data_IF_420836442055
#
_entry.id   IF_420836442055
#
_cell.length_a   1.000
_cell.length_b   1.000
_cell.length_c   1.000
_cell.angle_alpha   90.00
_cell.angle_beta   90.00
_cell.angle_gamma   90.00
#
_symmetry.space_group_name_H-M   'P 1'
#
loop_
_entity.id
_entity.type
_entity.pdbx_description
1 polymer ?
#
# COMPACT_ATOMS: atom_id res chain seq x y z
N UNK A 1 14.49 -6.98 2.64
CA UNK A 1 13.40 -6.63 3.14
C UNK A 1 12.96 -7.77 3.96
N UNK A 2 12.19 -8.69 3.48
CA UNK A 2 11.53 -10.17 3.95
C UNK A 2 11.72 -10.40 4.98
N UNK A 3 12.92 -10.55 5.81
CA UNK A 3 13.26 -10.79 7.15
C UNK A 3 12.43 -9.85 7.97
N UNK A 4 12.56 -8.87 7.66
CA UNK A 4 11.94 -7.27 8.57
C UNK A 4 10.73 -7.70 8.72
N UNK A 5 9.69 -7.97 7.86
CA UNK A 5 8.45 -8.14 8.14
C UNK A 5 7.73 -9.13 8.65
N UNK A 6 7.96 -10.44 7.99
CA UNK A 6 7.98 -11.86 8.51
C UNK A 6 8.80 -11.86 9.82
N UNK A 7 9.73 -11.41 10.31
CA UNK A 7 9.86 -12.15 11.60
C UNK A 7 10.12 -10.85 12.42
N UNK A 8 10.35 -9.39 12.56
CA UNK A 8 10.25 -8.75 13.23
C UNK A 8 8.95 -7.83 13.24
N UNK A 9 8.34 -7.47 12.04
CA UNK A 9 6.82 -6.62 12.01
C UNK A 9 6.29 -7.66 12.37
N UNK A 10 5.45 -8.54 11.42
CA UNK A 10 4.67 -9.15 11.46
C UNK A 10 4.29 -10.58 12.97
N UNK A 11 5.40 -10.98 13.03
CA UNK A 11 5.45 -11.89 14.06
C UNK A 11 5.02 -11.09 15.73
N UNK A 12 5.56 -9.94 15.76
CA UNK A 12 5.18 -9.54 17.18
C UNK A 12 4.20 -8.91 17.31
N UNK A 13 3.44 -8.16 16.44
CA UNK A 13 1.96 -7.82 15.88
C UNK A 13 0.91 -8.90 16.39
N UNK A 14 1.35 -9.78 15.38
CA UNK A 14 0.24 -10.95 15.91
C UNK A 14 0.20 -11.74 17.07
N UNK A 15 1.23 -11.56 17.98
CA UNK A 15 1.87 -11.84 19.28
C UNK A 15 0.61 -10.94 20.24
N UNK A 16 0.74 -9.61 19.77
CA UNK A 16 -0.05 -8.13 20.32
C UNK A 16 -1.36 -7.62 19.63
N UNK A 17 -2.23 -8.93 19.82
CA UNK A 17 -3.52 -8.54 18.42
C UNK A 17 -4.10 -7.43 18.88
N UNK A 18 -4.19 -6.96 20.28
CA UNK A 18 -4.86 -5.90 21.37
C UNK A 18 -4.33 -4.38 20.36
N UNK A 19 -2.87 -4.46 19.86
CA UNK A 19 -1.88 -3.46 18.85
C UNK A 19 -2.62 -3.07 17.26
N UNK A 20 -3.71 -3.93 17.02
CA UNK A 20 -3.55 -3.86 15.44
C UNK A 20 -4.97 -3.45 15.69
N UNK A 21 -5.19 -2.50 15.31
CA UNK A 21 -6.57 -1.70 15.29
C UNK A 21 -7.12 -1.76 13.56
N UNK A 22 -7.86 -3.36 13.55
CA UNK A 22 -8.09 -4.03 12.66
C UNK A 22 -9.79 -3.45 12.03
N UNK A 23 -10.34 -2.52 13.03
CA UNK A 23 -11.73 -2.38 13.14
C UNK A 23 -11.91 -0.69 13.02
N UNK A 24 -10.61 -0.38 12.59
CA UNK A 24 -11.12 1.60 12.08
C UNK A 24 -11.62 1.65 10.82
N UNK A 25 -12.39 2.00 10.66
CA UNK A 25 -12.93 3.19 9.54
C UNK A 25 -11.85 3.21 8.29
N UNK A 26 -12.45 2.72 7.27
CA UNK A 26 -11.46 2.52 6.24
C UNK A 26 -11.49 3.61 5.54
N UNK A 27 -10.72 4.67 5.65
CA UNK A 27 -9.99 5.95 4.98
C UNK A 27 -11.07 5.67 3.39
N UNK A 28 -10.72 4.53 2.62
CA UNK A 28 -11.28 4.52 0.95
C UNK A 28 -12.89 4.50 1.29
N UNK A 29 -13.46 4.22 2.08
CA UNK A 29 -15.01 4.53 2.05
C UNK A 29 -15.70 5.72 1.75
N UNK A 30 -14.89 6.55 2.08
CA UNK A 30 -15.23 7.79 1.85
C UNK A 30 -15.21 8.21 -0.28
N UNK A 31 -14.74 7.56 -0.48
CA UNK A 31 -14.77 7.15 -1.92
C UNK A 31 -15.61 6.40 -2.59
N UNK A 32 -16.62 5.42 -1.90
CA UNK A 32 -17.55 4.34 -1.82
C UNK A 32 -18.46 5.13 -3.26
N UNK A 33 -19.00 6.32 -3.31
CA UNK A 33 -19.72 6.44 -4.84
C UNK A 33 -18.58 5.82 -5.99
N UNK A 34 -17.01 6.12 -6.07
CA UNK A 34 -16.47 6.04 -7.17
C UNK A 34 -16.11 4.33 -7.02
N UNK A 35 -15.95 3.80 -6.05
CA UNK A 35 -16.23 2.26 -5.85
C UNK A 35 -17.45 1.69 -6.52
N UNK A 36 -18.06 1.99 -6.19
CA UNK A 36 -19.21 1.44 -6.88
C UNK A 36 -19.62 1.38 -7.70
N UNK A 37 -19.41 2.53 -9.37
CA UNK A 37 -19.34 2.72 -10.60
C UNK A 37 -18.44 1.83 -11.40
N UNK A 38 -17.28 1.23 -10.46
CA UNK A 38 -16.25 0.30 -11.04
C UNK A 38 -16.82 -0.79 -11.38
N UNK A 39 -16.64 -1.75 -12.72
CA UNK A 39 -16.54 -2.74 -12.75
C UNK A 39 -15.99 -3.58 -11.78
N UNK A 40 -16.61 -4.83 -11.34
CA UNK A 40 -16.39 -5.81 -10.14
C UNK A 40 -15.48 -6.88 -11.03
N UNK A 41 -14.60 -6.22 -11.24
CA UNK A 41 -13.17 -7.34 -11.66
C UNK A 41 -12.37 -7.87 -10.67
N UNK A 42 -11.21 -8.07 -11.47
CA UNK A 42 -10.53 -8.19 -10.21
C UNK A 42 -9.51 -6.97 -9.81
N UNK A 43 -9.10 -7.32 -8.22
CA UNK A 43 -8.35 -6.36 -7.66
C UNK A 43 -7.24 -6.89 -7.30
N UNK A 44 -5.80 -6.24 -6.91
CA UNK A 44 -4.63 -6.90 -6.48
C UNK A 44 -4.66 -5.82 -4.87
N UNK A 45 -4.93 -6.14 -3.41
CA UNK A 45 -3.95 -5.75 -2.73
C UNK A 45 -2.66 -5.75 -2.72
N UNK A 46 -1.96 -4.82 -2.75
CA UNK A 46 -0.13 -5.23 -2.91
C UNK A 46 0.26 -4.86 -1.44
N UNK A 47 0.71 -5.56 -1.16
CA UNK A 47 1.17 -5.16 0.51
C UNK A 47 0.04 -5.17 1.41
N UNK A 48 -0.89 -6.83 1.45
CA UNK A 48 -1.95 -6.51 2.22
C UNK A 48 -2.06 -6.82 3.39
N UNK A 49 -0.85 -7.27 3.84
CA UNK A 49 -1.04 -7.52 5.66
C UNK A 49 -1.32 -8.86 6.12
N UNK A 50 -2.66 -8.38 6.62
CA UNK A 50 -3.29 -9.50 7.62
C UNK A 50 -4.59 -9.37 7.11
N UNK A 51 -4.96 -8.22 5.69
CA UNK A 51 -5.89 -8.42 4.69
C UNK A 51 -7.06 -7.56 5.23
N UNK A 52 -6.88 -6.23 6.17
CA UNK A 52 -7.57 -5.39 6.58
C UNK A 52 -8.47 -5.29 5.49
N UNK A 53 -7.79 -4.49 4.38
CA UNK A 53 -8.57 -4.11 2.90
C UNK A 53 -8.87 -5.05 2.14
N UNK A 54 -8.48 -6.47 2.05
CA UNK A 54 -9.01 -7.75 1.35
C UNK A 54 -10.17 -7.73 1.78
N UNK A 55 -10.80 -7.66 2.89
CA UNK A 55 -11.70 -7.81 3.47
C UNK A 55 -12.90 -6.43 2.71
N UNK A 56 -12.52 -5.71 2.23
CA UNK A 56 -13.07 -4.33 1.97
C UNK A 56 -13.74 -4.56 0.59
N UNK A 57 -12.68 -4.85 -0.36
CA UNK A 57 -12.56 -4.99 -1.59
C UNK A 57 -13.27 -6.68 -2.35
N UNK A 58 -13.61 -8.02 -1.46
CA UNK A 58 -14.18 -9.21 -1.09
C UNK A 58 -15.70 -8.41 -0.77
N UNK A 59 -15.98 -7.08 -0.02
CA UNK A 59 -17.44 -6.94 -0.03
C UNK A 59 -17.58 -6.30 -0.45
N UNK A 60 -17.02 -5.59 -1.92
CA UNK A 60 -17.54 -4.32 -2.28
C UNK A 60 -17.63 -5.34 -3.95
N UNK A 61 -17.42 -6.70 -3.90
CA UNK A 61 -17.56 -7.69 -5.24
C UNK A 61 -16.39 -7.97 -6.31
N UNK A 62 -15.66 -7.52 -5.54
CA UNK A 62 -14.04 -7.93 -6.43
C UNK A 62 -13.46 -9.34 -6.19
N UNK A 63 -13.21 -9.87 -6.90
CA UNK A 63 -12.41 -10.99 -7.07
C UNK A 63 -11.38 -10.61 -6.65
N UNK A 64 -10.29 -10.88 -5.17
CA UNK A 64 -9.10 -10.13 -4.75
C UNK A 64 -7.95 -11.30 -4.87
N UNK A 65 -6.54 -10.77 -5.25
CA UNK A 65 -5.25 -11.21 -4.91
C UNK A 65 -4.74 -10.54 -3.88
N UNK A 66 -4.24 -10.87 -2.80
CA UNK A 66 -3.80 -10.38 -1.79
C UNK A 66 -2.20 -11.07 -1.49
N UNK A 67 -1.42 -9.64 -1.94
CA UNK A 67 0.11 -10.10 -1.79
C UNK A 67 1.04 -9.47 -0.85
N UNK A 68 1.48 -9.97 -0.29
CA UNK A 68 2.62 -9.57 0.70
C UNK A 68 3.91 -10.32 0.87
N UNK A 69 4.93 -9.58 1.38
CA UNK A 69 6.24 -10.58 0.94
C UNK A 69 6.38 -11.36 2.65
N UNK A 70 5.60 -11.34 3.36
CA UNK A 70 5.40 -11.88 4.67
C UNK A 70 4.34 -13.11 4.86
N UNK A 71 5.07 -13.98 4.42
CA UNK A 71 4.38 -15.71 4.69
C UNK A 71 3.52 -15.33 5.95
N UNK A 72 4.01 -14.84 7.32
CA UNK A 72 2.79 -14.81 8.84
C UNK A 72 2.14 -13.72 8.54
N UNK A 73 1.78 -12.70 7.79
CA UNK A 73 0.75 -11.94 7.34
C UNK A 73 0.02 -12.60 6.42
N UNK A 74 0.21 -13.23 5.63
CA UNK A 74 -0.66 -14.49 5.01
C UNK A 74 -1.04 -15.81 5.25
N UNK A 75 -0.51 -16.10 6.43
CA UNK A 75 -1.00 -17.39 6.94
C UNK A 75 -2.35 -16.55 7.70
N UNK A 76 -1.69 -15.43 8.34
CA UNK A 76 -3.22 -15.01 9.06
C UNK A 76 -4.12 -14.38 8.27
N UNK A 77 -3.87 -14.10 7.31
CA UNK A 77 -4.87 -13.59 6.39
C UNK A 77 -5.84 -14.51 6.27
N UNK A 78 -5.31 -15.82 5.71
CA UNK A 78 -5.88 -16.90 5.33
C UNK A 78 -6.78 -17.56 6.80
N UNK A 79 -6.53 -17.64 7.73
CA UNK A 79 -6.96 -18.09 9.14
C UNK A 79 -8.38 -17.41 9.05
N UNK A 80 -8.23 -15.93 9.00
CA UNK A 80 -9.19 -15.16 9.26
C UNK A 80 -10.04 -14.79 7.97
N UNK A 81 -9.71 -15.01 6.61
CA UNK A 81 -10.28 -15.04 5.12
C UNK A 81 -10.28 -16.49 4.62
N UNK A 82 -10.57 -17.63 4.78
CA UNK A 82 -10.30 -18.78 4.47
C UNK A 82 -10.34 -18.96 2.83
N UNK A 83 -11.58 -17.92 1.82
CA UNK A 83 -11.76 -18.17 0.73
C UNK A 83 -10.52 -16.84 0.15
N UNK A 84 -9.89 -16.41 0.52
CA UNK A 84 -8.70 -14.86 -0.14
C UNK A 84 -7.76 -15.54 -0.91
N UNK A 85 -7.53 -15.53 -1.97
CA UNK A 85 -6.36 -15.82 -3.29
C UNK A 85 -5.34 -15.15 -2.53
N UNK A 86 -4.15 -15.69 -1.92
CA UNK A 86 -2.80 -14.72 -1.77
C UNK A 86 -1.76 -15.22 -2.50
N UNK A 87 -0.47 -14.62 -2.76
CA UNK A 87 0.62 -14.25 -3.18
C UNK A 87 1.39 -14.03 -2.56
N UNK A 88 2.65 -14.46 -1.88
CA UNK A 88 4.26 -14.13 -1.53
C UNK A 88 4.53 -13.36 -2.40
N UNK A 89 5.29 -12.55 -2.40
CA UNK A 89 5.78 -11.03 -3.48
C UNK A 89 6.37 -10.34 -2.86
N UNK A 90 7.50 -10.65 -3.65
CA UNK A 90 8.24 -9.18 -3.26
C UNK A 90 8.35 -8.11 -4.26
N UNK A 91 7.67 -6.92 -3.90
CA UNK A 91 7.27 -6.06 -4.76
C UNK A 91 8.43 -4.95 -5.46
N UNK A 92 9.76 -5.19 -4.40
CA UNK A 92 11.07 -4.83 -5.03
C UNK A 92 11.40 -5.45 -6.67
N UNK A 93 10.58 -6.50 -7.04
CA UNK A 93 10.66 -7.34 -8.14
C UNK A 93 9.64 -7.17 -9.43
N UNK A 94 9.99 -8.13 -11.11
CA UNK A 94 8.61 -7.63 -11.47
C UNK A 94 7.46 -8.23 -10.92
N UNK A 95 6.20 -7.79 -11.00
CA UNK A 95 4.96 -8.21 -10.54
C UNK A 95 5.00 -9.88 -11.47
N UNK A 96 4.08 -11.04 -10.94
CA UNK A 96 4.29 -12.25 -11.65
C UNK A 96 2.74 -12.51 -12.22
N UNK A 97 2.19 -10.94 -13.08
CA UNK A 97 1.03 -10.78 -13.10
C UNK A 97 1.40 -10.22 -14.80
N UNK A 98 0.26 -10.98 -15.90
CA UNK A 98 0.05 -10.74 -17.39
C UNK A 98 -0.42 -8.32 -17.08
N UNK A 99 0.15 -8.02 -18.17
CA UNK A 99 -0.98 -6.35 -18.60
C UNK A 99 -1.98 -7.04 -18.98
N UNK A 100 -2.71 -5.78 -18.18
CA UNK A 100 -4.01 -5.46 -17.84
C UNK A 100 -4.96 -6.34 -17.04
N UNK A 101 -4.12 -6.84 -16.17
CA UNK A 101 -5.16 -8.45 -15.48
C UNK A 101 -5.73 -7.53 -14.46
N UNK A 102 -5.70 -6.30 -13.76
CA UNK A 102 -6.45 -5.86 -12.56
C UNK A 102 -7.41 -4.58 -13.16
N UNK A 103 -8.44 -4.84 -12.75
CA UNK A 103 -9.42 -3.13 -12.64
C UNK A 103 -8.75 -2.49 -11.65
N UNK A 104 -8.36 -2.59 -10.28
CA UNK A 104 -7.78 -1.98 -8.94
C UNK A 104 -6.87 -2.56 -8.80
N UNK A 105 -5.65 -2.07 -8.75
CA UNK A 105 -4.28 -1.71 -7.40
C UNK A 105 -4.62 -1.65 -6.25
N UNK A 106 -4.65 -1.99 -5.32
CA UNK A 106 -4.83 -1.15 -4.40
C UNK A 106 -3.63 -1.01 -3.23
N UNK A 107 -3.10 -0.16 -2.67
CA UNK A 107 -1.53 -0.07 -1.85
C UNK A 107 -1.76 0.69 -0.69
N UNK A 108 -1.66 0.19 0.53
CA UNK A 108 -2.02 1.03 2.06
C UNK A 108 -0.89 0.92 2.35
N UNK A 109 -0.28 1.70 2.34
CA UNK A 109 1.36 1.86 3.19
C UNK A 109 2.18 0.83 2.86
N UNK A 110 2.30 0.87 1.78
CA UNK A 110 3.18 -0.61 1.48
C UNK A 110 4.49 0.16 0.71
N UNK A 111 4.24 0.63 -0.36
CA UNK A 111 4.96 0.83 -1.33
C UNK A 111 6.15 2.69 -1.27
N UNK A 112 5.94 2.49 0.29
CA UNK A 112 6.94 3.76 0.48
C UNK A 112 8.34 2.97 1.15
N UNK A 113 8.56 2.08 0.72
CA UNK A 113 9.76 1.48 1.51
C UNK A 113 10.86 1.15 0.56
N UNK A 114 10.99 1.79 -0.49
CA UNK A 114 11.92 1.74 -1.57
C UNK A 114 13.07 2.83 -1.97
N UNK A 115 13.84 2.61 -2.73
CA UNK A 115 14.72 3.87 -3.23
C UNK A 115 13.95 4.45 -4.63
N UNK A 116 14.58 5.28 -5.10
CA UNK A 116 14.02 5.96 -6.25
C UNK A 116 13.92 4.73 -7.65
N UNK A 117 15.29 4.46 -7.75
CA UNK A 117 15.12 3.50 -9.13
C UNK A 117 13.85 2.22 -8.66
N UNK A 118 13.75 1.61 -7.64
CA UNK A 118 12.76 0.81 -7.64
C UNK A 118 11.44 1.45 -7.42
N UNK A 119 11.00 2.14 -6.49
CA UNK A 119 9.85 2.91 -6.60
C UNK A 119 9.79 2.94 -8.24
N UNK A 120 10.21 3.68 -9.10
CA UNK A 120 9.90 4.03 -10.35
C UNK A 120 9.23 2.71 -11.29
N UNK A 121 10.51 1.69 -10.66
CA UNK A 121 10.39 0.17 -11.77
C UNK A 121 8.84 -0.36 -10.84
N UNK A 122 8.35 -0.19 -9.44
CA UNK A 122 7.12 -0.88 -8.85
C UNK A 122 5.93 0.10 -9.61
N UNK A 123 6.13 1.37 -9.71
CA UNK A 123 5.03 2.57 -10.74
C UNK A 123 4.76 1.89 -12.16
N UNK A 124 5.91 1.70 -12.99
CA UNK A 124 5.59 0.73 -14.21
C UNK A 124 5.20 -0.06 -14.18
N UNK A 125 5.47 -1.42 -13.07
CA UNK A 125 4.60 -2.74 -13.20
C UNK A 125 3.37 -2.29 -12.56
N UNK A 126 3.06 -1.20 -11.77
CA UNK A 126 1.63 -1.20 -11.66
C UNK A 126 0.84 -0.69 -12.63
N UNK A 127 1.60 0.19 -13.10
CA UNK A 127 0.68 0.69 -14.55
C UNK A 127 0.20 -0.55 -15.44
N UNK A 128 1.56 -1.41 -16.02
CA UNK A 128 1.31 -2.57 -16.48
C UNK A 128 0.01 -3.55 -16.19
N UNK A 129 0.30 -4.20 -15.08
CA UNK A 129 -0.63 -4.93 -14.59
C UNK A 129 -2.26 -4.67 -14.32
N UNK A 130 -2.20 -2.86 -14.37
CA UNK A 130 -3.61 -2.84 -14.87
C UNK A 130 -4.11 -2.71 -16.17
N UNK A 131 -5.31 -2.66 -16.21
CA UNK A 131 -6.23 -2.55 -17.59
C UNK A 131 -5.97 -0.88 -17.96
N UNK A 132 -6.50 -0.39 -19.09
CA UNK A 132 -6.98 0.75 -18.94
C UNK A 132 -8.08 1.05 -18.65
N UNK A 133 -8.55 2.39 -17.81
CA UNK A 133 -9.63 2.66 -17.15
C UNK A 133 -9.40 2.20 -15.84
N UNK A 134 -8.35 1.28 -15.59
CA UNK A 134 -7.99 0.70 -13.93
C UNK A 134 -7.69 1.96 -13.61
N UNK A 135 -7.77 1.57 -12.10
CA UNK A 135 -7.23 2.38 -10.86
C UNK A 135 -5.97 1.85 -10.07
N UNK A 136 -5.22 2.89 -9.57
CA UNK A 136 -4.03 2.83 -8.84
C UNK A 136 -4.59 3.60 -7.07
N UNK A 137 -4.79 2.71 -6.44
CA UNK A 137 -5.49 3.54 -4.84
C UNK A 137 -4.68 3.25 -4.02
N UNK A 138 -4.10 4.08 -3.45
CA UNK A 138 -3.02 3.62 -2.14
C UNK A 138 -3.14 4.85 -1.01
N UNK A 139 -2.48 4.60 0.21
CA UNK A 139 -1.58 6.09 0.88
C UNK A 139 -0.15 5.56 1.07
N UNK A 140 0.65 6.97 1.00
CA UNK A 140 2.11 6.60 1.55
C UNK A 140 2.24 7.60 2.58
N UNK A 141 3.35 7.42 3.52
CA UNK A 141 3.98 8.76 4.33
C UNK A 141 3.92 10.20 3.94
N UNK A 142 4.11 10.76 4.31
CA UNK A 142 4.13 12.25 3.93
C UNK A 142 5.16 12.61 4.60
N UNK A 143 5.91 13.79 3.92
CA UNK A 143 7.41 14.33 3.77
C UNK A 143 7.27 15.27 4.96
N UNK A 144 5.97 15.76 5.65
CA UNK A 144 5.65 16.24 7.10
C UNK A 144 6.22 15.62 7.88
N UNK A 145 5.92 13.95 8.07
CA UNK A 145 6.35 13.64 8.92
C UNK A 145 7.85 13.11 9.28
N UNK A 146 8.80 13.81 8.93
CA UNK A 146 10.10 13.75 9.20
C UNK A 146 10.36 14.05 10.16
N UNK A 147 9.67 15.60 10.42
CA UNK A 147 9.85 16.26 11.64
C UNK A 147 9.73 15.48 13.19
N UNK A 148 8.93 14.26 12.63
CA UNK A 148 9.02 13.34 13.95
C UNK A 148 9.97 12.56 14.25
N UNK A 149 10.81 12.06 13.18
CA UNK A 149 11.63 10.79 13.17
C UNK A 149 13.19 11.46 12.67
N UNK A 150 13.44 12.52 12.58
CA UNK A 150 14.79 13.38 12.04
C UNK A 150 15.79 12.88 12.98
N UNK A 151 15.40 12.97 13.94
CA UNK A 151 16.40 12.43 15.21
C UNK A 151 16.68 10.76 15.31
N UNK A 152 16.44 10.55 14.90
CA UNK A 152 16.43 8.73 14.34
C UNK A 152 16.68 8.65 12.92
N UNK A 153 16.47 9.35 12.33
CA UNK A 153 16.27 9.10 10.70
C UNK A 153 17.97 9.34 10.31
N UNK A 154 18.71 8.05 9.54
CA UNK A 154 19.77 8.54 8.33
C UNK A 154 19.44 8.65 7.36
N UNK A 155 19.66 10.10 7.12
CA UNK A 155 19.60 10.27 5.27
C UNK A 155 20.08 9.26 4.30
N UNK A 156 19.40 9.01 3.20
CA UNK A 156 19.94 7.98 2.11
C UNK A 156 19.99 8.47 0.78
N UNK A 157 19.06 9.63 0.80
CA UNK A 157 18.29 10.41 -0.85
C UNK A 157 17.88 11.55 -0.42
N UNK A 158 17.11 11.57 -1.64
CA UNK A 158 16.06 12.81 -1.91
C UNK A 158 14.46 12.02 -0.91
N UNK A 159 14.13 12.38 0.11
CA UNK A 159 13.03 12.13 1.39
C UNK A 159 13.32 10.25 1.40
N UNK A 160 14.88 10.28 1.19
CA UNK A 160 14.86 8.39 1.60
C UNK A 160 15.63 8.23 2.77
N UNK A 161 15.05 7.77 3.72
CA UNK A 161 15.90 7.26 4.91
C UNK A 161 16.09 6.12 5.56
N UNK A 162 16.84 5.85 6.49
CA UNK A 162 17.00 4.21 6.98
C UNK A 162 16.54 4.95 8.78
N UNK A 163 15.47 4.43 9.28
CA UNK A 163 15.01 4.54 10.34
C UNK A 163 14.99 3.12 11.46
N UNK A 164 15.80 3.07 12.38
CA UNK A 164 16.24 1.36 12.80
C UNK A 164 16.87 0.38 11.70
N UNK A 165 15.76 -0.58 11.47
CA UNK A 165 15.86 -1.44 10.75
C UNK A 165 14.75 -1.20 9.11
N UNK A 166 14.35 -0.13 9.32
CA UNK A 166 13.73 0.32 7.48
C UNK A 166 13.97 1.29 7.11
N UNK A 167 13.93 0.90 5.77
CA UNK A 167 13.93 2.31 4.60
C UNK A 167 12.88 2.53 4.65
N UNK A 168 12.90 4.09 4.53
CA UNK A 168 11.43 4.60 4.20
C UNK A 168 11.72 5.84 3.28
N UNK A 169 10.56 6.05 2.46
CA UNK A 169 10.63 6.91 1.71
C UNK A 169 9.40 7.74 2.07
N UNK A 170 9.13 9.05 2.13
CA UNK A 170 8.58 10.18 2.92
C UNK A 170 8.55 11.15 1.78
N UNK A 171 6.97 11.12 1.08
CA UNK A 171 6.03 11.73 0.02
C UNK A 171 6.21 13.38 0.02
N UNK A 172 6.54 14.25 -1.30
CA UNK A 172 5.96 15.20 -0.93
C UNK A 172 5.46 15.47 -2.25
N UNK A 173 4.46 16.02 -2.94
CA UNK A 173 3.82 16.38 -3.85
C UNK A 173 4.78 16.02 -5.16
N UNK A 174 5.59 16.81 -5.17
CA UNK A 174 6.37 16.36 -6.56
C UNK A 174 6.85 15.31 -6.72
N UNK A 175 7.15 14.55 -5.35
CA UNK A 175 7.20 12.84 -6.01
C UNK A 175 6.22 12.02 -6.31
N UNK A 176 4.74 13.12 -6.41
CA UNK A 176 3.58 11.82 -7.27
C UNK A 176 3.94 12.41 -8.82
N UNK A 177 4.15 13.49 -9.18
CA UNK A 177 4.30 13.96 -10.49
C UNK A 177 5.95 13.04 -11.28
N UNK A 178 7.09 12.45 -10.56
CA UNK A 178 8.21 12.15 -10.77
C UNK A 178 7.80 10.74 -10.81
N UNK A 179 7.26 9.75 -9.88
CA UNK A 179 6.98 8.38 -9.74
C UNK A 179 5.51 7.87 -10.32
N UNK A 180 4.67 8.87 -10.69
CA UNK A 180 3.08 8.38 -10.75
C UNK A 180 2.88 9.53 -11.94
N UNK A 181 3.53 10.28 -12.74
CA UNK A 181 3.12 10.86 -13.44
C UNK A 181 2.67 10.38 -15.04
N UNK A 182 2.83 9.14 -14.95
CA UNK A 182 2.30 7.85 -16.18
C UNK A 182 0.47 8.25 -15.66
N UNK A 183 -0.17 8.27 -14.75
CA UNK A 183 -1.39 8.01 -14.33
C UNK A 183 -1.92 9.53 -14.82
N UNK A 184 -3.70 9.71 -14.64
CA UNK A 184 -4.54 10.15 -14.73
C UNK A 184 -4.81 10.86 -13.45
N UNK A 185 -4.30 12.07 -12.59
CA UNK A 185 -4.66 12.23 -10.93
C UNK A 185 -6.17 12.13 -11.19
N UNK A 186 -7.02 11.46 -10.27
CA UNK A 186 -8.84 11.64 -9.83
C UNK A 186 -8.57 12.21 -8.00
N UNK A 187 -7.59 11.94 -7.36
CA UNK A 187 -7.77 12.60 -6.11
C UNK A 187 -6.28 12.52 -5.73
N UNK A 188 -6.00 13.18 -4.56
CA UNK A 188 -4.34 13.19 -4.28
C UNK A 188 -4.73 14.16 -2.97
N UNK A 189 -4.96 13.83 -1.89
CA UNK A 189 -5.21 14.78 -0.59
C UNK A 189 -3.87 14.45 0.51
N UNK A 190 -3.26 15.22 1.23
CA UNK A 190 -2.34 14.96 1.84
C UNK A 190 -3.43 14.95 3.32
N UNK A 191 -3.42 14.24 4.49
CA UNK A 191 -3.80 13.95 5.11
C UNK A 191 -3.54 14.21 6.92
N UNK A 192 -4.15 14.72 7.55
CA UNK A 192 -3.00 15.60 8.44
C UNK A 192 -4.20 14.89 10.11
N UNK A 193 -3.60 13.84 10.69
CA UNK A 193 -4.67 13.25 11.77
C UNK A 193 -3.52 12.96 12.78
N UNK A 194 -4.36 12.82 13.98
CA UNK A 194 -3.86 12.19 15.49
C UNK A 194 -4.29 11.15 16.20
N UNK A 195 -3.27 9.80 15.70
CA UNK A 195 -4.15 8.84 16.65
C UNK A 195 -2.92 8.10 17.78
N UNK A 196 -3.65 7.73 18.37
CA UNK A 196 -3.30 7.18 19.98
C UNK A 196 -2.13 8.01 20.35
N UNK A 197 -2.05 9.83 20.10
CA UNK A 197 -1.81 10.70 20.73
C UNK A 197 -0.23 10.61 20.05
N UNK A 198 -0.24 10.16 18.53
CA UNK A 198 0.91 10.46 17.48
C UNK A 198 0.41 10.68 16.64
N UNK A 199 1.09 12.01 15.82
CA UNK A 199 1.02 12.37 14.37
C UNK A 199 0.91 11.73 13.54
N UNK A 200 0.11 11.67 12.32
CA UNK A 200 -0.08 10.80 11.30
C UNK A 200 0.15 11.43 9.86
N UNK A 201 0.75 11.66 9.39
CA UNK A 201 0.94 12.39 7.97
C UNK A 201 1.06 11.61 7.23
N UNK A 202 0.16 11.70 6.10
CA UNK A 202 0.16 10.62 4.52
C UNK A 202 -0.73 11.35 3.57
N UNK A 203 -0.21 10.72 2.47
CA UNK A 203 -1.15 11.26 1.20
C UNK A 203 -2.02 10.06 0.94
N UNK A 204 -3.20 9.84 0.54
CA UNK A 204 -4.51 9.25 -0.01
C UNK A 204 -4.23 9.61 -1.69
N UNK A 205 -4.22 8.88 -2.30
CA UNK A 205 -4.13 8.91 -3.94
C UNK A 205 -5.39 8.10 -4.53
N UNK A 206 -5.89 8.38 -5.34
CA UNK A 206 -6.80 7.84 -6.78
C UNK A 206 -6.05 8.08 -8.00
N UNK A 207 -5.21 6.93 -9.19
CA UNK A 207 -4.75 7.24 -10.35
C UNK A 207 -5.70 6.77 -10.86
N UNK A 208 -5.84 6.82 -12.31
CA UNK A 208 -6.22 5.67 -13.27
C UNK A 208 -5.60 5.68 -13.82
N UNK A 209 -5.22 4.71 -15.09
CA UNK A 209 -4.64 4.24 -16.28
C UNK A 209 -5.65 4.37 -17.37
N UNK A 210 -4.76 5.39 -18.26
CA UNK A 210 -5.69 5.68 -19.55
C UNK A 210 -6.00 4.17 -20.20
#
# INVERSE_FOLDING_TARGET
>A
MGNYWNDNYWRRHLAEPERMDIFEELWIGKHQELINKLNKGHALDLGCGIGQFTDYWINNGFQVTSADISENALNALKERIPSATTVELDMSKPLPFEDGTFDVVFANLSIHYFDEKTTFALSKEIHRVLKSGGLFIGSVNSSVAYEIVKDKAKVLGDNYYLIGERYIRLFDRAQFDQFFGQFNTLSLEEIHTVRFKNQRDHWEFIFQKD
#
